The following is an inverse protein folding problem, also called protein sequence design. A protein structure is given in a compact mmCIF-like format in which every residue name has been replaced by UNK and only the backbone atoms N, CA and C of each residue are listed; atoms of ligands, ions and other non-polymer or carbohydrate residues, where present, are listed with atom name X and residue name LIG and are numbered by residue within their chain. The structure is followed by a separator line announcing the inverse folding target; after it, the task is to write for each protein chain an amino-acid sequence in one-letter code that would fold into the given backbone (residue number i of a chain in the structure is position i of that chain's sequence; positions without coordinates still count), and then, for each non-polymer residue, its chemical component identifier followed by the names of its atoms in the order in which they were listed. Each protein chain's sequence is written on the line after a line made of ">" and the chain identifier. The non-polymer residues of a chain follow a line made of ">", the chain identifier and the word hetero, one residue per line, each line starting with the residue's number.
data_IF_391966272681
#
_entry.id   IF_391966272681
#
_cell.length_a   1.000
_cell.length_b   1.000
_cell.length_c   1.000
_cell.angle_alpha   90.00
_cell.angle_beta   90.00
_cell.angle_gamma   90.00
#
_symmetry.space_group_name_H-M   'P 1'
#
loop_
_entity.id
_entity.type
_entity.pdbx_description
1 polymer ?
2 non-polymer ?
3 non-polymer ?
4 non-polymer ?
5 water ?
#
# COMPACT_ATOMS: atom_id res chain seq x y z
N UNK A 1 -25.84 -6.83 -15.28
CA UNK A 1 -25.03 -5.75 -14.65
C UNK A 1 -23.63 -6.20 -14.20
N UNK A 2 -22.81 -5.20 -13.95
CA UNK A 2 -21.49 -5.42 -13.49
C UNK A 2 -21.48 -4.74 -12.13
N UNK A 3 -20.86 -5.39 -11.17
CA UNK A 3 -20.58 -4.75 -9.91
C UNK A 3 -19.06 -4.68 -9.69
N UNK A 4 -18.66 -3.73 -8.86
CA UNK A 4 -17.28 -3.53 -8.55
C UNK A 4 -17.12 -3.33 -7.07
N UNK A 5 -15.97 -3.71 -6.55
CA UNK A 5 -15.67 -3.48 -5.12
C UNK A 5 -14.24 -3.18 -4.89
N UNK A 6 -13.99 -1.98 -4.45
CA UNK A 6 -12.66 -1.53 -4.09
C UNK A 6 -12.28 -2.07 -2.70
N UNK A 7 -10.98 -2.29 -2.52
CA UNK A 7 -10.42 -2.55 -1.19
C UNK A 7 -9.08 -1.89 -1.03
N UNK A 8 -8.68 -1.68 0.21
CA UNK A 8 -7.31 -1.24 0.51
C UNK A 8 -7.12 0.21 0.85
N UNK A 9 -8.21 0.95 0.96
CA UNK A 9 -8.09 2.35 1.32
C UNK A 9 -7.68 2.57 2.81
N UNK A 10 -7.38 3.83 3.13
CA UNK A 10 -6.98 4.23 4.43
C UNK A 10 -6.16 5.48 4.44
N UNK A 11 -5.37 5.63 5.52
CA UNK A 11 -4.52 6.78 5.70
C UNK A 11 -3.12 6.32 5.88
N UNK A 12 -2.21 7.12 5.36
CA UNK A 12 -0.83 6.82 5.37
C UNK A 12 0.01 8.07 5.47
N UNK A 13 1.20 7.88 6.00
CA UNK A 13 2.22 8.91 5.97
C UNK A 13 2.70 9.25 4.56
N UNK A 14 2.85 10.56 4.31
CA UNK A 14 3.44 11.06 3.10
C UNK A 14 4.75 10.43 2.87
N UNK A 15 4.99 10.09 1.60
CA UNK A 15 6.16 9.32 1.17
C UNK A 15 5.90 7.82 1.24
N UNK A 16 4.87 7.41 1.98
CA UNK A 16 4.49 5.95 2.00
C UNK A 16 3.79 5.43 0.70
N UNK A 17 3.27 4.20 0.81
CA UNK A 17 2.60 3.46 -0.25
C UNK A 17 1.29 2.86 0.20
N UNK A 18 0.46 2.64 -0.79
CA UNK A 18 -0.75 1.89 -0.65
C UNK A 18 -0.88 1.02 -1.89
N UNK A 19 -1.76 0.07 -1.81
CA UNK A 19 -2.19 -0.72 -2.96
C UNK A 19 -3.67 -0.94 -2.94
N UNK A 20 -4.38 -0.29 -3.87
CA UNK A 20 -5.83 -0.45 -3.96
C UNK A 20 -6.12 -1.64 -4.87
N UNK A 21 -7.20 -2.36 -4.56
CA UNK A 21 -7.64 -3.40 -5.46
C UNK A 21 -9.12 -3.26 -5.77
N UNK A 22 -9.49 -3.72 -6.97
CA UNK A 22 -10.88 -3.66 -7.42
C UNK A 22 -11.36 -4.92 -8.04
N UNK A 23 -12.25 -5.60 -7.35
CA UNK A 23 -12.95 -6.80 -7.83
C UNK A 23 -14.03 -6.44 -8.81
N UNK A 24 -13.98 -6.94 -10.04
CA UNK A 24 -14.97 -6.70 -11.02
C UNK A 24 -15.74 -8.05 -11.23
N UNK A 25 -17.04 -7.95 -11.22
CA UNK A 25 -17.96 -9.13 -11.10
C UNK A 25 -17.98 -10.06 -12.31
N UNK A 26 -17.55 -9.54 -13.45
CA UNK A 26 -17.45 -10.31 -14.66
C UNK A 26 -16.46 -9.65 -15.63
N UNK A 27 -16.15 -10.38 -16.70
CA UNK A 27 -15.23 -9.84 -17.72
C UNK A 27 -15.77 -8.60 -18.32
N UNK A 28 -14.93 -7.55 -18.40
CA UNK A 28 -15.34 -6.30 -19.07
C UNK A 28 -14.17 -5.90 -20.03
N UNK A 29 -14.46 -5.04 -20.99
CA UNK A 29 -13.42 -4.64 -21.97
C UNK A 29 -12.31 -3.70 -21.39
N UNK A 30 -12.67 -2.91 -20.42
CA UNK A 30 -11.75 -1.95 -19.82
C UNK A 30 -12.09 -1.73 -18.32
N UNK A 31 -11.12 -1.24 -17.58
CA UNK A 31 -11.24 -0.96 -16.17
C UNK A 31 -10.45 0.27 -15.86
N UNK A 32 -10.84 1.00 -14.81
CA UNK A 32 -10.07 2.21 -14.50
C UNK A 32 -10.18 2.59 -13.05
N UNK A 33 -9.25 3.43 -12.63
CA UNK A 33 -9.22 4.03 -11.34
C UNK A 33 -9.40 5.52 -11.48
N UNK A 34 -10.15 6.12 -10.57
CA UNK A 34 -10.50 7.53 -10.62
C UNK A 34 -10.39 8.03 -9.24
N UNK A 35 -10.28 9.35 -9.08
CA UNK A 35 -10.27 9.93 -7.74
C UNK A 35 -10.98 11.22 -7.68
N UNK A 36 -11.56 11.53 -6.51
CA UNK A 36 -12.33 12.75 -6.40
C UNK A 36 -11.92 13.41 -5.11
N UNK A 37 -11.15 14.44 -5.28
CA UNK A 37 -10.73 15.24 -4.13
C UNK A 37 -11.93 16.10 -3.66
N UNK A 38 -11.86 16.68 -2.41
CA UNK A 38 -13.01 17.42 -1.88
C UNK A 38 -13.45 18.60 -2.77
N UNK A 39 -14.71 18.64 -3.18
CA UNK A 39 -15.21 19.75 -4.00
C UNK A 39 -14.78 19.67 -5.44
N UNK A 40 -14.05 18.61 -5.81
CA UNK A 40 -13.44 18.64 -7.11
C UNK A 40 -14.02 17.65 -8.04
N UNK A 41 -13.76 17.96 -9.31
CA UNK A 41 -14.19 17.10 -10.34
C UNK A 41 -13.48 15.75 -10.11
N UNK A 42 -14.23 14.69 -10.24
CA UNK A 42 -13.65 13.35 -10.38
C UNK A 42 -12.70 13.27 -11.62
N UNK A 43 -11.53 12.68 -11.45
CA UNK A 43 -10.54 12.64 -12.52
C UNK A 43 -10.01 11.22 -12.68
N UNK A 44 -9.61 10.95 -13.90
CA UNK A 44 -8.88 9.76 -14.26
C UNK A 44 -7.61 9.76 -13.48
N UNK A 45 -7.27 8.57 -12.97
CA UNK A 45 -6.01 8.27 -12.40
C UNK A 45 -5.23 7.32 -13.32
N UNK A 46 -5.81 6.19 -13.69
CA UNK A 46 -5.20 5.17 -14.52
C UNK A 46 -6.20 4.33 -15.16
N UNK A 47 -6.05 3.99 -16.41
CA UNK A 47 -6.98 3.08 -17.09
C UNK A 47 -6.27 1.96 -17.80
N UNK A 48 -6.99 0.86 -18.05
CA UNK A 48 -6.37 -0.34 -18.54
C UNK A 48 -7.37 -1.11 -19.44
N UNK A 49 -6.91 -1.69 -20.56
CA UNK A 49 -7.77 -2.63 -21.29
C UNK A 49 -7.58 -4.02 -20.70
N UNK A 50 -8.62 -4.82 -20.85
CA UNK A 50 -8.52 -6.18 -20.38
C UNK A 50 -7.56 -6.98 -21.25
N UNK A 51 -7.65 -6.81 -22.57
CA UNK A 51 -6.86 -7.63 -23.47
C UNK A 51 -5.59 -7.00 -23.96
N UNK A 52 -5.61 -5.73 -24.33
CA UNK A 52 -4.41 -5.15 -24.94
C UNK A 52 -3.24 -5.01 -23.97
N UNK A 53 -2.19 -4.41 -24.43
CA UNK A 53 -1.20 -3.94 -23.52
C UNK A 53 -1.45 -2.48 -23.22
N UNK A 54 -2.68 -1.95 -23.20
CA UNK A 54 -2.77 -0.46 -23.12
C UNK A 54 -3.03 -0.02 -21.65
N UNK A 55 -2.27 0.99 -21.20
CA UNK A 55 -2.56 1.73 -19.97
C UNK A 55 -2.42 3.19 -20.26
N UNK A 56 -3.13 4.02 -19.51
CA UNK A 56 -2.92 5.44 -19.54
C UNK A 56 -2.99 6.03 -18.15
N UNK A 57 -2.11 6.97 -17.83
CA UNK A 57 -2.07 7.58 -16.49
C UNK A 57 -2.35 9.03 -16.55
N UNK A 58 -2.98 9.56 -15.52
CA UNK A 58 -2.97 11.04 -15.27
C UNK A 58 -1.53 11.56 -15.09
N UNK A 59 -1.22 12.67 -15.76
CA UNK A 59 0.07 13.30 -15.54
C UNK A 59 0.68 13.33 -14.17
N UNK A 60 -0.07 13.80 -13.18
CA UNK A 60 0.47 13.92 -11.85
C UNK A 60 0.77 12.67 -11.06
N UNK A 61 0.35 11.51 -11.56
CA UNK A 61 0.73 10.31 -10.88
C UNK A 61 1.67 9.47 -11.70
N UNK A 62 1.99 9.92 -12.89
CA UNK A 62 2.86 9.15 -13.82
C UNK A 62 4.15 8.86 -13.16
N UNK A 63 4.57 7.62 -13.24
CA UNK A 63 5.80 7.17 -12.59
C UNK A 63 5.75 6.92 -11.10
N UNK A 64 4.66 7.27 -10.42
CA UNK A 64 4.48 6.93 -9.03
C UNK A 64 3.46 5.81 -8.85
N UNK A 65 2.43 5.83 -9.68
CA UNK A 65 1.36 4.81 -9.54
C UNK A 65 1.44 3.85 -10.72
N UNK A 66 1.06 2.57 -10.50
CA UNK A 66 0.99 1.63 -11.57
C UNK A 66 -0.35 0.88 -11.50
N UNK A 67 -1.01 0.75 -12.64
CA UNK A 67 -2.22 0.00 -12.79
C UNK A 67 -1.86 -1.36 -13.38
N UNK A 68 -2.46 -2.40 -12.84
CA UNK A 68 -2.23 -3.72 -13.32
C UNK A 68 -3.45 -4.56 -13.10
N UNK A 69 -3.47 -5.74 -13.71
CA UNK A 69 -4.68 -6.55 -13.63
C UNK A 69 -4.31 -8.01 -13.44
N UNK A 70 -5.23 -8.73 -12.81
CA UNK A 70 -5.10 -10.17 -12.65
C UNK A 70 -6.31 -10.75 -13.34
N UNK A 71 -6.14 -11.12 -14.59
CA UNK A 71 -7.25 -11.60 -15.43
C UNK A 71 -8.05 -12.79 -14.87
N UNK A 72 -7.33 -13.79 -14.38
CA UNK A 72 -7.94 -14.99 -13.79
C UNK A 72 -8.85 -14.62 -12.60
N UNK A 73 -8.48 -13.61 -11.81
CA UNK A 73 -9.32 -13.13 -10.70
C UNK A 73 -10.23 -11.95 -11.05
N UNK A 74 -10.22 -11.45 -12.30
CA UNK A 74 -10.96 -10.23 -12.65
C UNK A 74 -10.75 -9.04 -11.69
N UNK A 75 -9.50 -8.82 -11.34
CA UNK A 75 -9.12 -7.83 -10.35
C UNK A 75 -8.17 -6.80 -11.02
N UNK A 76 -8.36 -5.53 -10.66
CA UNK A 76 -7.49 -4.42 -11.16
C UNK A 76 -6.88 -3.77 -9.91
N UNK A 77 -5.57 -3.55 -9.92
CA UNK A 77 -4.84 -3.03 -8.81
C UNK A 77 -4.32 -1.62 -9.14
N UNK A 78 -4.20 -0.83 -8.11
CA UNK A 78 -3.51 0.51 -8.24
C UNK A 78 -2.44 0.53 -7.20
N UNK A 79 -1.21 0.29 -7.62
CA UNK A 79 -0.06 0.43 -6.71
C UNK A 79 0.32 1.93 -6.65
N UNK A 80 0.33 2.47 -5.44
CA UNK A 80 0.54 3.91 -5.18
C UNK A 80 1.78 4.08 -4.37
N UNK A 81 2.84 4.51 -5.02
CA UNK A 81 4.08 4.82 -4.28
C UNK A 81 4.27 6.34 -4.11
N UNK A 82 5.19 6.68 -3.20
CA UNK A 82 5.62 8.09 -3.02
C UNK A 82 4.43 9.02 -2.84
N UNK A 83 3.56 8.66 -1.88
CA UNK A 83 2.32 9.36 -1.77
C UNK A 83 2.54 10.79 -1.24
N UNK A 84 1.72 11.69 -1.76
CA UNK A 84 1.70 13.09 -1.32
C UNK A 84 0.35 13.51 -0.76
N UNK A 85 0.35 14.54 0.10
CA UNK A 85 -0.91 15.03 0.58
C UNK A 85 -1.94 15.32 -0.51
N UNK A 86 -1.49 15.77 -1.68
CA UNK A 86 -2.40 16.11 -2.77
C UNK A 86 -2.99 14.87 -3.47
N UNK A 87 -2.54 13.68 -3.07
CA UNK A 87 -3.18 12.43 -3.48
C UNK A 87 -4.39 12.05 -2.62
N UNK A 88 -4.67 12.82 -1.56
CA UNK A 88 -5.86 12.62 -0.76
C UNK A 88 -7.14 12.76 -1.56
N UNK A 89 -8.07 11.81 -1.46
CA UNK A 89 -9.27 11.75 -2.26
C UNK A 89 -10.01 10.48 -2.02
N UNK A 90 -11.24 10.41 -2.50
CA UNK A 90 -11.98 9.15 -2.59
C UNK A 90 -11.58 8.50 -3.91
N UNK A 91 -11.12 7.27 -3.88
CA UNK A 91 -10.75 6.55 -5.04
C UNK A 91 -11.82 5.58 -5.43
N UNK A 92 -12.20 5.58 -6.72
CA UNK A 92 -13.24 4.74 -7.26
C UNK A 92 -12.69 3.92 -8.39
N UNK A 93 -13.14 2.71 -8.53
CA UNK A 93 -12.95 1.98 -9.76
C UNK A 93 -14.20 1.98 -10.58
N UNK A 94 -14.00 1.73 -11.88
CA UNK A 94 -15.05 1.69 -12.86
C UNK A 94 -14.71 0.70 -13.97
N UNK A 95 -15.71 0.20 -14.67
CA UNK A 95 -15.51 -0.74 -15.71
C UNK A 95 -16.74 -0.75 -16.65
N UNK A 96 -16.51 -1.23 -17.86
CA UNK A 96 -17.58 -1.45 -18.82
C UNK A 96 -16.93 -1.97 -20.09
N UNK A 97 -17.69 -2.00 -21.18
CA UNK A 97 -17.10 -2.52 -22.43
C UNK A 97 -17.31 -1.46 -23.50
N UNK A 98 -17.26 -0.21 -23.10
CA UNK A 98 -17.29 0.93 -23.98
C UNK A 98 -15.89 1.10 -24.60
N UNK A 99 -15.84 1.88 -25.71
CA UNK A 99 -14.51 2.03 -26.26
C UNK A 99 -13.51 2.68 -25.23
N UNK A 100 -12.26 2.25 -25.29
CA UNK A 100 -11.23 2.60 -24.34
C UNK A 100 -11.12 4.09 -23.98
N UNK A 101 -11.25 4.92 -24.99
CA UNK A 101 -11.15 6.38 -24.82
C UNK A 101 -12.42 7.04 -24.34
N UNK A 102 -13.55 6.32 -24.25
CA UNK A 102 -14.82 6.96 -23.85
C UNK A 102 -14.76 7.71 -22.53
N UNK A 103 -15.40 8.90 -22.44
CA UNK A 103 -15.39 9.78 -21.26
C UNK A 103 -16.31 9.30 -20.13
N UNK A 104 -17.35 8.56 -20.49
CA UNK A 104 -18.37 8.06 -19.53
C UNK A 104 -18.17 6.63 -19.30
N UNK A 105 -18.25 6.21 -18.03
CA UNK A 105 -18.09 4.81 -17.67
C UNK A 105 -19.41 4.33 -17.05
N UNK A 106 -19.85 3.18 -17.47
CA UNK A 106 -21.22 2.73 -17.19
C UNK A 106 -21.36 2.18 -15.74
N UNK A 107 -20.34 1.52 -15.18
CA UNK A 107 -20.45 0.86 -13.86
C UNK A 107 -19.35 1.32 -12.94
N UNK A 108 -19.72 1.65 -11.70
CA UNK A 108 -18.84 2.26 -10.72
C UNK A 108 -18.81 1.46 -9.40
N UNK A 109 -17.67 1.44 -8.71
CA UNK A 109 -17.63 0.93 -7.31
C UNK A 109 -18.16 1.99 -6.37
N UNK A 110 -17.97 1.72 -5.08
CA UNK A 110 -18.48 2.46 -3.93
C UNK A 110 -17.53 3.57 -3.53
N UNK A 111 -16.26 3.52 -3.93
CA UNK A 111 -15.31 4.45 -3.46
C UNK A 111 -14.63 3.97 -2.18
N UNK A 112 -13.43 4.43 -1.96
CA UNK A 112 -12.78 4.31 -0.67
C UNK A 112 -11.92 5.55 -0.39
N UNK A 113 -11.91 6.02 0.87
CA UNK A 113 -11.13 7.12 1.24
C UNK A 113 -9.64 6.78 1.35
N UNK A 114 -8.83 7.62 0.75
CA UNK A 114 -7.41 7.66 0.86
C UNK A 114 -7.01 8.99 1.44
N UNK A 115 -6.27 8.98 2.53
CA UNK A 115 -5.75 10.18 3.16
C UNK A 115 -4.27 10.12 3.35
N UNK A 116 -3.53 11.08 2.81
CA UNK A 116 -2.10 11.12 2.91
C UNK A 116 -1.76 12.31 3.77
N UNK A 117 -1.03 12.10 4.84
CA UNK A 117 -0.72 13.29 5.64
C UNK A 117 0.74 13.35 6.00
N UNK A 118 1.26 14.55 6.08
CA UNK A 118 2.59 14.78 6.64
C UNK A 118 2.36 15.03 8.14
N UNK A 119 2.74 14.10 9.02
CA UNK A 119 2.65 14.30 10.52
C UNK A 119 3.46 13.26 11.34
N UNK B 1 28.26 5.32 16.41
CA UNK B 1 26.77 5.51 16.36
C UNK B 1 26.21 4.92 15.07
N UNK B 2 25.12 4.15 15.22
CA UNK B 2 24.20 3.89 14.09
C UNK B 2 22.87 4.43 14.51
N UNK B 3 22.22 5.13 13.60
CA UNK B 3 20.88 5.53 13.90
C UNK B 3 19.98 5.10 12.74
N UNK B 4 18.73 4.90 13.12
CA UNK B 4 17.66 4.48 12.20
C UNK B 4 16.42 5.31 12.30
N UNK B 5 15.70 5.40 11.15
CA UNK B 5 14.40 6.00 11.18
C UNK B 5 13.40 5.41 10.20
N UNK B 6 12.34 4.96 10.77
CA UNK B 6 11.24 4.28 10.03
C UNK B 6 10.24 5.33 9.57
N UNK B 7 9.52 5.00 8.52
CA UNK B 7 8.42 5.83 8.02
C UNK B 7 7.44 4.89 7.27
N UNK B 8 6.24 5.38 6.95
CA UNK B 8 5.40 4.72 5.94
C UNK B 8 4.25 4.06 6.60
N UNK B 9 4.11 4.23 7.91
CA UNK B 9 3.02 3.62 8.59
C UNK B 9 1.66 4.26 8.29
N UNK B 10 0.62 3.67 8.81
CA UNK B 10 -0.76 4.12 8.52
C UNK B 10 -1.81 3.21 9.09
N UNK B 11 -3.04 3.44 8.65
CA UNK B 11 -4.22 2.76 9.09
C UNK B 11 -5.01 2.38 7.80
N UNK B 12 -4.97 1.11 7.44
CA UNK B 12 -5.52 0.63 6.14
C UNK B 12 -6.54 -0.50 6.38
N UNK B 13 -7.48 -0.64 5.46
CA UNK B 13 -8.36 -1.75 5.41
C UNK B 13 -7.60 -3.06 5.33
N UNK B 14 -8.14 -4.07 6.01
CA UNK B 14 -7.73 -5.47 5.79
C UNK B 14 -7.75 -5.82 4.33
N UNK B 15 -6.73 -6.52 3.87
CA UNK B 15 -6.55 -6.76 2.48
C UNK B 15 -5.73 -5.73 1.77
N UNK B 16 -5.52 -4.54 2.35
CA UNK B 16 -4.66 -3.61 1.66
C UNK B 16 -3.15 -3.82 1.85
N UNK B 17 -2.36 -2.82 1.43
CA UNK B 17 -0.89 -2.86 1.50
C UNK B 17 -0.28 -1.61 2.05
N UNK B 18 0.96 -1.70 2.54
CA UNK B 18 1.75 -0.54 3.03
C UNK B 18 3.20 -0.84 2.62
N UNK B 19 4.05 0.17 2.52
CA UNK B 19 5.48 -0.10 2.33
C UNK B 19 6.17 0.68 3.41
N UNK B 20 6.76 0.03 4.40
CA UNK B 20 7.60 0.71 5.41
C UNK B 20 8.96 0.93 4.92
N UNK B 21 9.56 2.10 5.34
CA UNK B 21 10.89 2.52 4.88
C UNK B 21 11.74 2.76 6.13
N UNK B 22 13.00 2.35 6.08
CA UNK B 22 13.88 2.57 7.24
C UNK B 22 15.18 3.11 6.75
N UNK B 23 15.55 4.30 7.27
CA UNK B 23 16.79 4.91 6.88
C UNK B 23 17.80 4.51 7.96
N UNK B 24 18.92 4.02 7.48
CA UNK B 24 20.04 3.55 8.32
C UNK B 24 21.23 4.50 8.11
N UNK B 25 21.74 5.07 9.20
CA UNK B 25 22.74 6.18 9.08
C UNK B 25 24.08 5.86 8.42
N UNK B 26 24.47 4.60 8.32
CA UNK B 26 25.68 4.23 7.57
C UNK B 26 25.57 2.74 7.25
N UNK B 27 26.51 2.26 6.46
CA UNK B 27 26.59 0.84 6.11
C UNK B 27 26.64 -0.03 7.34
N UNK B 28 25.83 -1.09 7.36
CA UNK B 28 25.75 -2.02 8.48
C UNK B 28 25.68 -3.45 7.88
N UNK B 29 25.99 -4.45 8.67
CA UNK B 29 26.13 -5.82 8.12
C UNK B 29 24.76 -6.43 7.81
N UNK B 30 23.86 -6.20 8.73
CA UNK B 30 22.46 -6.62 8.60
C UNK B 30 21.45 -5.56 9.06
N UNK B 31 20.18 -5.77 8.66
CA UNK B 31 19.03 -4.89 9.00
C UNK B 31 17.81 -5.76 9.15
N UNK B 32 16.99 -5.42 10.11
CA UNK B 32 15.73 -6.12 10.33
C UNK B 32 14.52 -5.26 10.63
N UNK B 33 13.35 -5.84 10.34
CA UNK B 33 12.14 -5.39 10.85
C UNK B 33 11.57 -6.24 11.94
N UNK B 34 11.02 -5.59 12.94
CA UNK B 34 10.34 -6.16 14.07
C UNK B 34 9.03 -5.50 14.33
N UNK B 35 8.18 -6.13 15.13
CA UNK B 35 6.93 -5.55 15.60
C UNK B 35 6.55 -5.89 16.98
N UNK B 36 5.73 -5.02 17.56
CA UNK B 36 5.18 -5.25 18.84
C UNK B 36 3.73 -4.84 18.93
N UNK B 37 2.87 -5.85 18.97
CA UNK B 37 1.43 -5.65 19.16
C UNK B 37 1.05 -5.29 20.61
N UNK B 38 -0.17 -4.78 20.83
CA UNK B 38 -0.45 -4.40 22.20
C UNK B 38 -0.42 -5.60 23.13
N UNK B 39 0.04 -5.36 24.35
CA UNK B 39 0.24 -6.40 25.36
C UNK B 39 1.03 -7.60 24.89
N UNK B 40 1.98 -7.38 24.00
CA UNK B 40 2.76 -8.48 23.45
C UNK B 40 4.21 -8.12 23.41
N UNK B 41 5.00 -9.14 23.21
CA UNK B 41 6.45 -9.03 23.18
C UNK B 41 6.85 -8.72 21.74
N UNK B 42 7.87 -7.87 21.61
CA UNK B 42 8.47 -7.60 20.32
C UNK B 42 8.84 -8.89 19.63
N UNK B 43 8.62 -8.96 18.34
CA UNK B 43 8.95 -10.16 17.55
C UNK B 43 9.56 -9.81 16.21
N UNK B 44 10.44 -10.68 15.72
CA UNK B 44 10.97 -10.61 14.41
C UNK B 44 9.86 -10.67 13.34
N UNK B 45 10.07 -9.91 12.24
CA UNK B 45 9.25 -9.95 11.06
C UNK B 45 10.03 -10.40 9.88
N UNK B 46 11.15 -9.77 9.60
CA UNK B 46 11.92 -10.08 8.43
C UNK B 46 13.33 -9.49 8.66
N UNK B 47 14.37 -10.19 8.13
CA UNK B 47 15.75 -9.76 8.23
C UNK B 47 16.37 -9.88 6.95
N UNK B 48 17.42 -9.07 6.73
CA UNK B 48 18.15 -9.05 5.53
C UNK B 48 19.65 -8.78 5.80
N UNK B 49 20.52 -9.30 4.95
CA UNK B 49 21.91 -8.99 5.06
C UNK B 49 22.28 -7.98 4.01
N UNK B 50 23.12 -7.02 4.42
CA UNK B 50 23.52 -5.96 3.48
C UNK B 50 24.20 -6.53 2.29
N UNK B 51 25.15 -7.42 2.53
CA UNK B 51 25.91 -7.99 1.42
C UNK B 51 25.34 -9.36 1.13
N UNK B 52 25.29 -9.72 -0.15
CA UNK B 52 24.67 -10.99 -0.57
C UNK B 52 23.18 -11.08 -0.28
N UNK B 53 22.53 -12.05 -0.88
CA UNK B 53 21.09 -12.09 -0.88
C UNK B 53 20.48 -12.93 0.21
N UNK B 54 20.62 -12.57 1.47
CA UNK B 54 19.89 -13.31 2.47
C UNK B 54 18.72 -12.57 3.15
N UNK B 55 17.55 -13.20 3.10
CA UNK B 55 16.40 -12.82 3.87
C UNK B 55 15.81 -13.96 4.55
N UNK B 56 15.05 -13.66 5.58
CA UNK B 56 14.34 -14.60 6.39
C UNK B 56 13.10 -13.95 7.06
N UNK B 57 11.97 -14.64 7.08
CA UNK B 57 10.68 -14.12 7.54
C UNK B 57 10.09 -14.85 8.68
N UNK B 58 9.34 -14.19 9.55
CA UNK B 58 8.46 -14.88 10.45
C UNK B 58 7.40 -15.66 9.63
N UNK B 59 7.02 -16.83 10.13
CA UNK B 59 6.07 -17.64 9.41
C UNK B 59 4.74 -16.98 9.08
N UNK B 60 4.08 -16.32 10.03
CA UNK B 60 2.80 -15.65 9.74
C UNK B 60 2.85 -14.56 8.66
N UNK B 61 4.05 -14.15 8.23
CA UNK B 61 4.17 -13.12 7.13
C UNK B 61 4.71 -13.59 5.88
N UNK B 62 5.28 -14.79 5.92
CA UNK B 62 5.87 -15.27 4.72
C UNK B 62 4.88 -15.34 3.54
N UNK B 63 5.39 -14.96 2.36
CA UNK B 63 4.59 -14.79 1.14
C UNK B 63 3.74 -13.51 1.11
N UNK B 64 3.48 -12.86 2.27
CA UNK B 64 2.69 -11.58 2.24
C UNK B 64 3.59 -10.35 2.29
N UNK B 65 4.68 -10.46 3.02
CA UNK B 65 5.66 -9.33 3.26
C UNK B 65 6.92 -9.63 2.53
N UNK B 66 7.59 -8.61 2.00
CA UNK B 66 8.87 -8.71 1.38
C UNK B 66 9.81 -7.66 2.01
N UNK B 67 10.96 -8.12 2.45
CA UNK B 67 12.05 -7.22 2.93
C UNK B 67 13.00 -7.00 1.78
N UNK B 68 13.40 -5.74 1.54
CA UNK B 68 14.38 -5.45 0.51
C UNK B 68 15.20 -4.22 0.98
N UNK B 69 16.17 -3.85 0.19
CA UNK B 69 17.07 -2.75 0.55
C UNK B 69 17.53 -2.03 -0.67
N UNK B 70 17.99 -0.80 -0.46
CA UNK B 70 18.70 -0.07 -1.48
C UNK B 70 19.99 0.46 -0.86
N UNK B 71 21.12 -0.02 -1.37
CA UNK B 71 22.40 0.12 -0.67
C UNK B 71 23.00 1.50 -0.80
N UNK B 72 22.88 2.07 -1.99
CA UNK B 72 23.23 3.48 -2.27
C UNK B 72 22.63 4.41 -1.22
N UNK B 73 21.33 4.20 -0.93
CA UNK B 73 20.57 5.03 0.02
C UNK B 73 20.62 4.58 1.46
N UNK B 74 21.30 3.47 1.76
CA UNK B 74 21.24 2.76 3.06
C UNK B 74 19.81 2.67 3.60
N UNK B 75 18.89 2.30 2.72
CA UNK B 75 17.49 2.10 3.16
C UNK B 75 17.08 0.60 3.10
N UNK B 76 16.24 0.24 4.04
CA UNK B 76 15.60 -1.09 4.07
C UNK B 76 14.09 -0.89 4.05
N UNK B 77 13.41 -1.66 3.18
CA UNK B 77 11.95 -1.57 2.98
C UNK B 77 11.24 -2.85 3.47
N UNK B 78 10.02 -2.70 3.96
CA UNK B 78 9.12 -3.81 4.27
C UNK B 78 7.81 -3.61 3.44
N UNK B 79 7.71 -4.32 2.33
CA UNK B 79 6.48 -4.38 1.55
C UNK B 79 5.45 -5.32 2.20
N UNK B 80 4.33 -4.74 2.63
CA UNK B 80 3.35 -5.48 3.38
C UNK B 80 2.04 -5.61 2.53
N UNK B 81 1.80 -6.77 1.91
CA UNK B 81 0.55 -7.06 1.18
C UNK B 81 -0.43 -7.93 1.95
N UNK B 82 -1.70 -7.85 1.55
CA UNK B 82 -2.73 -8.64 2.16
C UNK B 82 -2.73 -8.51 3.65
N UNK B 83 -2.79 -7.26 4.11
CA UNK B 83 -2.78 -6.97 5.53
C UNK B 83 -3.94 -7.56 6.23
N UNK B 84 -3.67 -8.12 7.42
CA UNK B 84 -4.64 -8.73 8.29
C UNK B 84 -4.76 -8.00 9.61
N UNK B 85 -5.89 -8.12 10.29
CA UNK B 85 -6.04 -7.45 11.59
C UNK B 85 -4.88 -7.73 12.55
N UNK B 86 -4.32 -8.94 12.43
CA UNK B 86 -3.33 -9.44 13.40
C UNK B 86 -1.96 -8.76 13.17
N UNK B 87 -1.86 -8.03 12.07
CA UNK B 87 -0.66 -7.30 11.70
C UNK B 87 -0.49 -5.96 12.39
N UNK B 88 -1.55 -5.51 13.06
CA UNK B 88 -1.59 -4.30 13.80
C UNK B 88 -0.53 -4.31 14.89
N UNK B 89 0.37 -3.35 14.80
CA UNK B 89 1.48 -3.23 15.73
C UNK B 89 2.27 -1.96 15.46
N UNK B 90 3.12 -1.63 16.43
CA UNK B 90 4.25 -0.75 16.09
C UNK B 90 5.33 -1.57 15.45
N UNK B 91 5.83 -1.12 14.31
CA UNK B 91 6.91 -1.75 13.63
C UNK B 91 8.23 -0.98 13.73
N UNK B 92 9.31 -1.71 14.02
CA UNK B 92 10.63 -1.14 14.36
C UNK B 92 11.65 -1.67 13.42
N UNK B 93 12.60 -0.86 12.93
CA UNK B 93 13.76 -1.41 12.20
C UNK B 93 14.99 -1.43 13.15
N UNK B 94 15.93 -2.32 12.83
CA UNK B 94 17.15 -2.51 13.66
C UNK B 94 18.26 -2.86 12.78
N UNK B 95 19.51 -2.55 13.21
CA UNK B 95 20.65 -2.80 12.38
C UNK B 95 21.87 -2.95 13.33
N UNK B 96 22.91 -3.57 12.77
CA UNK B 96 24.24 -3.82 13.45
C UNK B 96 25.12 -4.65 12.52
N UNK B 97 26.38 -4.92 12.88
CA UNK B 97 27.22 -5.68 11.99
C UNK B 97 27.52 -7.04 12.63
N UNK B 98 26.66 -7.46 13.57
CA UNK B 98 26.73 -8.78 14.19
C UNK B 98 26.30 -9.89 13.20
N UNK B 99 26.77 -11.14 13.41
CA UNK B 99 26.35 -12.17 12.40
C UNK B 99 24.81 -12.34 12.25
N UNK B 100 24.37 -12.68 11.04
CA UNK B 100 22.88 -12.70 10.74
C UNK B 100 22.06 -13.44 11.77
N UNK B 101 22.55 -14.59 12.20
CA UNK B 101 21.86 -15.40 13.23
C UNK B 101 21.86 -14.79 14.62
N UNK B 102 22.65 -13.71 14.90
CA UNK B 102 22.75 -13.21 16.31
C UNK B 102 21.37 -12.82 16.74
N UNK B 103 21.02 -13.13 17.98
CA UNK B 103 19.64 -12.90 18.46
C UNK B 103 19.46 -11.54 19.12
N UNK B 104 20.52 -10.74 19.13
CA UNK B 104 20.52 -9.44 19.81
C UNK B 104 20.93 -8.44 18.76
N UNK B 105 20.14 -7.36 18.69
CA UNK B 105 20.38 -6.25 17.81
C UNK B 105 20.81 -4.96 18.59
N UNK B 106 21.87 -4.35 18.13
CA UNK B 106 22.49 -3.30 18.95
C UNK B 106 21.63 -2.00 18.95
N UNK B 107 21.22 -1.62 17.74
CA UNK B 107 20.66 -0.27 17.39
C UNK B 107 19.22 -0.35 16.85
N UNK B 108 18.32 0.44 17.45
CA UNK B 108 16.91 0.41 17.14
C UNK B 108 16.40 1.78 16.72
N UNK B 109 15.39 1.77 15.81
CA UNK B 109 14.60 2.97 15.51
C UNK B 109 13.52 3.19 16.55
N UNK B 110 12.72 4.23 16.32
CA UNK B 110 11.72 4.66 17.26
C UNK B 110 10.34 4.01 16.94
N UNK B 111 10.20 3.49 15.71
CA UNK B 111 9.01 2.71 15.32
C UNK B 111 8.04 3.53 14.49
N UNK B 112 7.11 2.86 13.84
CA UNK B 112 6.04 3.51 13.08
C UNK B 112 4.78 2.62 13.31
N UNK B 113 3.62 3.25 13.51
CA UNK B 113 2.41 2.54 13.82
C UNK B 113 1.74 1.98 12.55
N UNK B 114 1.31 0.72 12.64
CA UNK B 114 0.48 0.11 11.60
C UNK B 114 -0.80 -0.37 12.22
N UNK B 115 -1.94 0.02 11.63
CA UNK B 115 -3.24 -0.39 12.10
C UNK B 115 -4.01 -0.91 10.93
N UNK B 116 -4.58 -2.11 11.08
CA UNK B 116 -5.32 -2.76 10.05
C UNK B 116 -6.72 -2.88 10.53
N UNK B 117 -7.67 -2.32 9.81
CA UNK B 117 -9.04 -2.20 10.21
C UNK B 117 -10.00 -3.04 9.36
N UNK B 118 -10.98 -3.66 10.03
CA UNK B 118 -12.00 -4.43 9.33
C UNK B 118 -13.30 -3.64 9.23
N UNK B 119 -13.48 -2.63 10.08
CA UNK B 119 -14.67 -1.82 10.14
C UNK B 119 -14.44 -0.35 9.72
N UNK B 120 -15.23 0.19 8.80
CA UNK B 120 -14.98 1.59 8.35
C UNK B 120 -15.81 2.64 9.09
N UNK B 121 -15.38 3.90 9.02
CA UNK B 121 -16.33 5.03 9.23
C UNK B 121 -17.00 5.38 7.91
N UNK B 122 -18.15 6.08 8.01
CA UNK B 122 -18.90 6.56 6.85
C UNK B 122 -19.11 8.02 7.05
N UNK B 123 -18.09 8.81 6.73
CA UNK B 123 -18.14 10.22 7.07
C UNK B 123 -19.00 11.09 6.13
N UNK B 124 -19.32 10.62 4.93
CA UNK B 124 -20.12 11.43 3.96
C UNK B 124 -21.63 11.29 4.18
N UNK B 125 -22.09 11.86 5.31
CA UNK B 125 -23.46 11.64 5.81
C UNK B 125 -24.42 12.63 5.13
N UNK B 126 -24.43 12.63 3.80
CA UNK B 126 -25.33 13.49 3.03
C UNK B 126 -26.72 12.84 3.03
N UNK B 127 -27.73 13.51 3.64
CA UNK B 127 -29.10 12.99 3.56
C UNK B 127 -29.77 13.07 2.21
N UNK B 128 -30.59 12.08 1.89
CA UNK B 128 -31.49 12.17 0.78
C UNK B 128 -32.89 11.93 1.28
N UNK B 129 -33.73 12.98 1.26
CA UNK B 129 -35.15 12.89 1.59
C UNK B 129 -36.10 12.58 0.44
N UNK B 130 -35.58 12.36 -0.76
CA UNK B 130 -36.45 12.12 -1.95
C UNK B 130 -36.78 10.62 -2.07
N UNK B 131 -37.54 10.19 -3.05
CA UNK B 131 -37.75 8.69 -3.13
C UNK B 131 -36.86 7.95 -4.14
#
# INVERSE_FOLDING_TARGET
>A
QVQLQESGGGSVQAGGSLRLSCAVSENTGRMGWFRQAPGKEREKVAIITRLGGYTSYAGPVKGRFTISQDNAKNTVYLLMNSLKPEDTAIYYCAADSRPIYSGTWRYWGQGTQVTVSSAAAYPYDVPDYGSHHHHHH
>B
QVQLQESGGGSVQAGGSLRLSCAVSENTGRMGWFRQAPGKEREKVAIITRLGGYTSYAGPVKGRFTISQDNAKNTVYLLMNSLKPEDTAIYYCAADSRPIYSGTWRYWGQGTQVTVSSAAAYPYDVPDYGSHHHHHH
#
